data_IF_002780571509
#
_entry.id   IF_002780571509
#
_cell.length_a   1.000
_cell.length_b   1.000
_cell.length_c   1.000
_cell.angle_alpha   90.00
_cell.angle_beta   90.00
_cell.angle_gamma   90.00
#
_symmetry.space_group_name_H-M   'P 1'
#
loop_
_entity.id
_entity.type
_entity.pdbx_description
1 polymer ?
#
# COMPACT_ATOMS: atom_id res chain seq x y z
N UNK A 1 64.82 12.45 -51.88
CA UNK A 1 63.17 12.11 -52.48
C UNK A 1 62.56 12.23 -51.31
N UNK A 2 61.42 12.51 -51.57
CA UNK A 2 60.13 13.09 -50.36
C UNK A 2 59.04 11.75 -50.10
N UNK A 3 58.80 11.24 -48.93
CA UNK A 3 57.48 10.13 -48.86
C UNK A 3 57.18 10.53 -47.62
N UNK A 4 56.14 11.59 -48.26
CA UNK A 4 54.97 11.71 -46.86
C UNK A 4 54.66 10.59 -47.12
N UNK A 5 54.21 9.69 -45.24
CA UNK A 5 53.14 9.30 -45.27
C UNK A 5 52.41 9.52 -44.32
N UNK A 6 51.33 10.28 -44.75
CA UNK A 6 50.08 10.77 -43.61
C UNK A 6 49.47 9.67 -43.42
N UNK A 7 48.97 9.07 -42.31
CA UNK A 7 48.01 8.12 -41.81
C UNK A 7 46.72 8.86 -41.60
N UNK A 8 46.07 9.00 -42.48
CA UNK A 8 44.50 9.72 -41.78
C UNK A 8 44.11 9.53 -40.19
N UNK A 9 43.85 9.93 -39.44
CA UNK A 9 43.00 9.78 -38.49
C UNK A 9 41.64 10.13 -38.70
N UNK A 10 40.75 9.04 -39.60
CA UNK A 10 39.47 9.31 -39.60
C UNK A 10 38.41 9.13 -38.52
N UNK A 11 38.61 10.09 -37.32
CA UNK A 11 37.41 9.60 -36.78
C UNK A 11 36.56 11.23 -36.66
N UNK A 12 35.11 10.82 -37.08
CA UNK A 12 34.29 12.43 -36.98
C UNK A 12 33.44 12.27 -35.47
N UNK A 13 34.19 13.06 -34.98
CA UNK A 13 34.06 13.62 -33.63
C UNK A 13 33.15 14.78 -33.79
N UNK A 14 32.01 14.53 -34.61
CA UNK A 14 31.13 15.84 -34.74
C UNK A 14 29.82 15.71 -34.29
N UNK A 15 29.74 14.75 -33.54
CA UNK A 15 28.18 14.80 -32.36
C UNK A 15 28.41 16.03 -31.23
N UNK A 16 27.69 17.01 -31.73
CA UNK A 16 28.09 18.02 -30.14
C UNK A 16 27.58 17.43 -29.10
N UNK A 17 27.71 17.65 -27.73
CA UNK A 17 27.09 17.47 -26.39
C UNK A 17 25.63 17.87 -26.56
N UNK A 18 25.47 18.45 -26.97
CA UNK A 18 23.77 19.19 -27.34
C UNK A 18 23.10 18.31 -28.27
N UNK A 19 23.69 17.75 -29.61
CA UNK A 19 22.93 16.96 -30.08
C UNK A 19 22.73 15.39 -29.32
N UNK A 20 23.16 14.82 -28.45
CA UNK A 20 23.85 14.02 -28.01
C UNK A 20 22.92 14.15 -26.41
N UNK A 21 22.72 15.22 -25.73
CA UNK A 21 21.46 15.23 -25.11
C UNK A 21 20.20 15.37 -25.53
N UNK A 22 20.38 16.05 -26.58
CA UNK A 22 18.92 16.36 -27.26
C UNK A 22 18.22 14.91 -27.98
N UNK A 23 19.39 14.27 -28.22
CA UNK A 23 19.14 12.44 -28.78
C UNK A 23 18.22 11.73 -27.56
N UNK A 24 19.00 11.85 -26.41
CA UNK A 24 18.59 11.01 -25.07
C UNK A 24 17.53 11.66 -24.52
N UNK A 25 17.33 13.17 -24.66
CA UNK A 25 15.59 13.35 -24.14
C UNK A 25 14.55 12.92 -24.96
N UNK A 26 14.45 12.91 -26.47
CA UNK A 26 13.63 12.44 -27.46
C UNK A 26 13.50 11.41 -27.08
N UNK A 27 14.70 10.00 -26.71
CA UNK A 27 14.70 8.68 -26.51
C UNK A 27 14.20 8.56 -25.32
N UNK A 28 14.08 9.41 -24.15
CA UNK A 28 14.01 9.42 -22.68
C UNK A 28 12.01 9.65 -23.14
N UNK A 29 11.93 10.53 -23.75
CA UNK A 29 10.44 10.95 -23.88
C UNK A 29 9.67 9.95 -25.01
N UNK A 30 10.19 9.54 -25.70
CA UNK A 30 9.94 8.38 -26.77
C UNK A 30 8.38 7.55 -25.88
N UNK A 31 10.21 6.92 -24.87
CA UNK A 31 10.12 5.57 -23.69
C UNK A 31 9.03 5.60 -22.93
N UNK A 32 8.84 6.79 -22.12
CA UNK A 32 7.97 7.31 -21.29
C UNK A 32 6.80 7.25 -22.19
N UNK A 33 6.33 7.85 -23.27
CA UNK A 33 5.10 8.22 -23.78
C UNK A 33 4.73 6.45 -24.09
N UNK A 34 5.58 5.57 -24.60
CA UNK A 34 5.24 4.54 -24.94
C UNK A 34 5.23 3.58 -24.04
N UNK A 35 5.63 3.04 -22.79
CA UNK A 35 5.56 3.13 -21.18
C UNK A 35 3.82 3.08 -21.22
N UNK A 36 3.36 4.42 -21.18
CA UNK A 36 1.70 4.99 -20.78
C UNK A 36 0.89 4.05 -22.06
N UNK A 37 1.32 4.26 -23.03
CA UNK A 37 0.03 3.70 -24.50
C UNK A 37 0.11 2.02 -24.48
N UNK A 38 1.53 1.28 -23.95
CA UNK A 38 1.40 0.09 -23.89
C UNK A 38 0.79 -0.79 -22.56
N UNK A 39 0.68 0.26 -21.83
CA UNK A 39 0.07 0.08 -20.21
C UNK A 39 1.13 -0.45 -19.38
N UNK A 40 2.29 -0.86 -19.92
CA UNK A 40 3.66 -0.71 -19.21
C UNK A 40 3.43 0.13 -17.78
N UNK A 41 2.79 0.41 -17.16
CA UNK A 41 3.23 1.51 -16.01
C UNK A 41 3.70 1.12 -14.72
N UNK A 42 3.62 -0.37 -14.71
CA UNK A 42 4.67 -0.67 -13.49
C UNK A 42 6.07 -0.55 -13.69
N UNK A 43 6.48 0.21 -14.55
CA UNK A 43 8.09 0.56 -14.37
C UNK A 43 8.24 1.68 -13.93
N UNK A 44 7.40 2.40 -13.35
CA UNK A 44 6.89 3.82 -12.96
C UNK A 44 6.56 3.47 -11.61
N UNK A 45 6.13 2.37 -10.55
CA UNK A 45 6.37 2.39 -9.51
C UNK A 45 7.06 2.99 -8.36
N UNK A 46 6.80 3.77 -7.50
CA UNK A 46 8.21 4.48 -5.99
C UNK A 46 8.11 3.51 -5.49
N UNK A 47 7.70 2.68 -5.49
CA UNK A 47 8.14 1.02 -4.81
C UNK A 47 6.78 0.06 -4.81
N UNK A 48 6.85 -1.12 -3.78
CA UNK A 48 6.16 -2.27 -4.00
C UNK A 48 4.71 -1.76 -2.99
N UNK A 49 3.53 -2.70 -3.85
CA UNK A 49 2.33 -2.48 -3.13
C UNK A 49 2.49 -3.46 -1.95
N UNK A 50 1.35 -3.30 -0.97
CA UNK A 50 1.11 -3.90 0.12
C UNK A 50 0.51 -5.13 -0.50
N UNK A 51 1.18 -6.07 0.63
CA UNK A 51 0.56 -7.83 -0.11
C UNK A 51 -0.77 -7.65 -0.46
N UNK A 52 -1.84 -6.94 0.49
CA UNK A 52 -3.67 -7.08 -0.02
C UNK A 52 -3.78 -6.54 -1.33
N UNK A 53 -2.70 -5.23 -1.98
CA UNK A 53 -3.00 -4.89 -3.07
C UNK A 53 -2.27 -5.12 -4.25
N UNK A 54 -1.35 -5.83 -4.45
CA UNK A 54 -0.55 -6.17 -5.20
C UNK A 54 -0.82 -6.94 -6.68
N UNK A 55 -2.09 -7.26 -6.06
CA UNK A 55 -2.74 -7.63 -7.67
C UNK A 55 -3.40 -6.53 -8.72
N UNK A 56 -3.49 -5.42 -7.43
CA UNK A 56 -3.96 -3.60 -7.93
C UNK A 56 -2.89 -2.78 -9.06
N UNK A 57 -1.23 -3.67 -9.07
CA UNK A 57 -0.27 -2.73 -9.57
C UNK A 57 -0.55 -3.07 -11.35
N UNK A 58 -1.38 -4.08 -11.72
CA UNK A 58 -2.03 -4.55 -13.01
C UNK A 58 -2.90 -3.35 -13.76
N UNK A 59 -3.20 -2.47 -12.73
CA UNK A 59 -4.64 -1.68 -12.93
C UNK A 59 -4.33 -0.22 -11.62
N UNK A 60 -3.59 0.39 -12.60
CA UNK A 60 -3.40 1.72 -11.17
C UNK A 60 -4.79 2.61 -11.42
N UNK A 61 -5.45 2.34 -12.03
CA UNK A 61 -6.81 3.31 -12.36
C UNK A 61 -7.72 2.85 -11.05
N UNK A 62 -7.90 1.83 -10.69
CA UNK A 62 -8.28 1.18 -9.11
C UNK A 62 -8.03 1.89 -8.02
N UNK A 63 -6.44 2.58 -8.19
CA UNK A 63 -6.60 3.87 -7.00
C UNK A 63 -5.97 5.29 -7.19
N UNK A 64 -5.68 5.43 -8.97
CA UNK A 64 -4.91 6.45 -9.15
C UNK A 64 -5.72 7.11 -10.59
N UNK A 65 -6.59 9.01 -10.25
CA UNK A 65 -7.16 9.47 -11.16
C UNK A 65 -6.35 10.25 -11.79
N UNK A 66 -5.32 9.65 -13.01
CA UNK A 66 -4.14 10.26 -13.30
C UNK A 66 -2.97 10.60 -12.24
N UNK A 67 -2.62 11.92 -12.28
CA UNK A 67 -1.49 12.75 -11.36
C UNK A 67 -2.59 13.46 -10.14
N UNK A 68 -3.82 13.06 -10.24
CA UNK A 68 -4.23 13.42 -8.34
C UNK A 68 -4.00 12.42 -7.17
N UNK A 69 -4.08 13.37 -6.63
CA UNK A 69 -4.08 12.54 -4.70
C UNK A 69 -5.14 11.65 -4.79
N UNK A 70 -4.76 10.01 -3.98
CA UNK A 70 -5.55 9.54 -3.91
C UNK A 70 -6.19 9.97 -2.62
N UNK A 71 -7.65 9.57 -3.20
CA UNK A 71 -8.51 10.11 -1.92
C UNK A 71 -9.16 8.82 -1.36
N UNK A 72 -9.91 9.17 0.14
CA UNK A 72 -10.75 8.20 0.81
C UNK A 72 -12.00 7.35 0.13
N UNK A 73 -12.68 8.48 -1.04
CA UNK A 73 -13.87 7.82 -1.74
C UNK A 73 -12.94 6.56 -2.42
N UNK A 74 -11.83 7.10 -3.11
CA UNK A 74 -11.21 5.64 -3.44
C UNK A 74 -10.69 4.84 -3.08
N UNK A 75 -10.20 4.35 -1.68
CA UNK A 75 -10.57 3.55 -0.72
C UNK A 75 -11.86 3.07 -0.36
N UNK A 76 -12.78 3.87 -0.03
CA UNK A 76 -14.03 3.44 0.56
C UNK A 76 -14.95 2.59 -0.51
N UNK A 77 -15.01 2.53 -1.77
CA UNK A 77 -15.44 1.60 -2.71
C UNK A 77 -15.01 0.43 -2.62
N UNK A 78 -14.02 0.28 -2.17
CA UNK A 78 -14.11 -1.26 -1.55
C UNK A 78 -14.08 -1.50 -0.05
N UNK A 79 -13.66 -0.85 0.45
CA UNK A 79 -13.43 -0.76 2.30
C UNK A 79 -14.61 -0.52 3.40
N UNK A 80 -16.03 0.39 2.48
CA UNK A 80 -17.01 1.23 2.89
C UNK A 80 -17.44 0.13 3.86
N UNK A 81 -17.55 -1.18 3.80
CA UNK A 81 -18.81 -1.70 4.32
C UNK A 81 -17.75 -2.25 5.93
N UNK A 82 -16.56 -2.29 5.56
CA UNK A 82 -15.49 -2.63 6.84
C UNK A 82 -15.36 -1.75 7.70
N UNK A 83 -15.36 -0.75 7.50
CA UNK A 83 -15.48 0.42 8.27
C UNK A 83 -16.37 0.83 9.09
N UNK A 84 -17.82 0.03 9.42
CA UNK A 84 -18.81 0.84 9.42
C UNK A 84 -18.93 0.54 11.65
N UNK A 85 -17.90 -0.75 11.35
CA UNK A 85 -17.48 -1.33 12.30
C UNK A 85 -15.86 -0.47 13.25
N UNK A 86 -15.37 -0.43 12.63
CA UNK A 86 -14.02 0.26 12.48
C UNK A 86 -13.62 1.58 13.72
N UNK A 87 -13.01 1.15 14.75
CA UNK A 87 -12.48 1.64 16.57
C UNK A 87 -11.75 2.63 16.14
N UNK A 88 -11.46 3.09 14.77
CA UNK A 88 -10.66 4.13 14.28
C UNK A 88 -11.68 4.98 13.21
N UNK A 89 -12.76 4.86 13.50
CA UNK A 89 -13.30 5.51 12.67
C UNK A 89 -13.92 7.07 12.69
N UNK A 90 -13.99 7.61 11.46
CA UNK A 90 -13.83 8.80 11.37
C UNK A 90 -14.60 9.99 12.53
N UNK A 91 -15.45 9.46 13.11
CA UNK A 91 -16.38 10.38 14.32
C UNK A 91 -15.40 10.41 15.15
N UNK A 92 -14.34 9.26 15.68
CA UNK A 92 -13.63 9.34 16.73
C UNK A 92 -12.57 10.86 16.21
N UNK A 93 -11.85 10.95 15.34
CA UNK A 93 -10.83 11.31 14.89
C UNK A 93 -11.50 13.24 14.49
N UNK A 94 -12.73 13.43 14.05
CA UNK A 94 -13.46 14.61 14.08
C UNK A 94 -13.83 14.90 15.58
N UNK A 95 -13.36 14.71 16.59
CA UNK A 95 -14.36 14.99 18.36
C UNK A 95 -13.13 15.65 18.71
N UNK A 96 -13.66 17.64 18.61
CA UNK A 96 -12.72 18.93 18.78
C UNK A 96 -11.39 18.54 19.93
N UNK A 97 -11.69 17.59 21.01
CA UNK A 97 -10.91 17.42 21.94
C UNK A 97 -9.50 16.77 21.76
N UNK A 98 -9.37 15.75 20.27
CA UNK A 98 -8.24 15.25 19.57
C UNK A 98 -7.55 16.31 18.82
N UNK A 99 -8.58 17.72 18.96
CA UNK A 99 -7.81 18.87 17.70
C UNK A 99 -6.41 18.77 17.52
N UNK A 100 -5.81 18.68 18.48
CA UNK A 100 -3.90 19.32 18.96
C UNK A 100 -3.56 17.66 17.76
N UNK A 101 -3.63 16.68 17.85
CA UNK A 101 -3.06 15.61 17.38
C UNK A 101 -3.39 15.55 15.80
N UNK A 102 -4.83 15.90 15.42
CA UNK A 102 -4.91 16.21 13.70
C UNK A 102 -3.86 17.30 13.54
N UNK A 103 -3.12 18.00 14.26
CA UNK A 103 -2.54 19.17 13.58
C UNK A 103 -1.08 18.55 13.32
N UNK A 104 -0.86 17.36 13.88
CA UNK A 104 0.56 16.05 14.10
C UNK A 104 0.23 15.54 13.18
N UNK A 105 -0.82 14.60 12.91
CA UNK A 105 -1.16 13.58 11.69
C UNK A 105 -2.55 13.94 11.05
N UNK A 106 -2.10 13.79 10.08
CA UNK A 106 -3.63 14.07 9.23
C UNK A 106 -4.11 12.73 8.83
N UNK A 107 -4.54 12.11 9.93
CA UNK A 107 -5.91 11.03 10.54
C UNK A 107 -7.30 11.01 10.03
N UNK A 108 -7.47 12.18 9.31
CA UNK A 108 -8.43 12.27 8.15
C UNK A 108 -8.03 11.90 6.92
N UNK A 109 -7.14 11.27 6.45
CA UNK A 109 -6.80 10.34 5.35
C UNK A 109 -6.42 9.06 5.31
N UNK A 110 -6.85 8.26 4.58
CA UNK A 110 -6.13 6.80 4.59
C UNK A 110 -5.28 6.56 5.00
N UNK A 111 -4.42 7.56 3.89
CA UNK A 111 -3.22 7.32 3.57
C UNK A 111 -2.06 8.05 4.44
N UNK A 112 -2.65 8.35 5.68
CA UNK A 112 -2.05 9.17 6.77
C UNK A 112 -1.83 7.84 7.55
N UNK A 113 -2.32 6.88 7.52
CA UNK A 113 -1.67 5.27 8.42
C UNK A 113 -1.62 4.22 7.41
N UNK A 114 -2.16 3.92 5.98
CA UNK A 114 -1.99 3.47 4.80
C UNK A 114 -1.55 3.83 4.05
N UNK A 115 0.05 3.45 4.18
CA UNK A 115 0.75 4.10 2.80
C UNK A 115 0.73 3.34 2.16
N UNK A 116 1.09 3.65 0.42
CA UNK A 116 1.15 2.53 -0.78
C UNK A 116 2.50 2.75 -1.24
N UNK A 117 3.05 1.77 -2.06
CA UNK A 117 4.07 2.01 -2.54
C UNK A 117 5.60 2.06 -1.87
N UNK A 118 5.63 1.53 -0.26
CA UNK A 118 6.68 1.59 0.55
C UNK A 118 6.90 0.17 1.09
N UNK A 119 8.04 0.05 0.98
CA UNK A 119 8.56 -1.63 0.64
C UNK A 119 7.83 -2.27 2.13
N UNK A 120 7.54 -3.27 2.57
CA UNK A 120 7.02 -4.22 3.93
C UNK A 120 7.34 -4.97 3.96
N UNK A 121 7.61 -5.53 5.03
CA UNK A 121 7.92 -6.78 5.83
C UNK A 121 6.09 -7.93 5.84
N UNK A 122 6.39 -8.11 4.58
CA UNK A 122 4.95 -8.86 4.65
C UNK A 122 3.39 -8.65 5.28
N UNK A 123 3.05 -7.59 4.74
CA UNK A 123 2.05 -7.17 5.61
C UNK A 123 0.72 -6.89 4.86
N UNK A 124 -0.55 -6.75 4.89
CA UNK A 124 -1.28 -6.18 4.34
C UNK A 124 -1.70 -4.51 4.06
N UNK A 125 -0.94 -3.97 5.44
CA UNK A 125 -1.30 -2.36 5.10
C UNK A 125 0.16 -1.87 5.92
N UNK A 126 0.27 -0.69 5.19
CA UNK A 126 1.81 0.25 5.78
C UNK A 126 1.56 1.38 6.66
N UNK A 127 1.81 0.72 8.04
CA UNK A 127 2.09 1.50 9.63
C UNK A 127 3.26 1.81 9.50
N UNK A 128 2.82 3.17 9.77
CA UNK A 128 4.83 3.72 10.81
C UNK A 128 5.13 3.02 11.93
N UNK A 129 5.92 2.39 12.72
CA UNK A 129 6.29 1.28 13.42
C UNK A 129 5.43 2.21 14.76
N UNK A 130 5.97 3.59 15.01
CA UNK A 130 5.89 3.93 16.23
C UNK A 130 3.95 5.28 16.14
N UNK A 131 3.45 4.74 14.94
CA UNK A 131 2.20 6.07 14.57
C UNK A 131 1.55 5.87 15.50
N UNK A 132 1.46 5.04 16.59
CA UNK A 132 0.36 4.32 17.57
C UNK A 132 0.32 5.81 18.78
N UNK A 133 1.86 5.90 18.96
CA UNK A 133 2.17 6.37 19.96
C UNK A 133 1.86 7.87 19.81
N UNK A 134 2.11 8.58 18.97
CA UNK A 134 1.72 9.55 18.15
C UNK A 134 0.39 10.29 19.37
N UNK A 135 -0.46 8.97 19.30
CA UNK A 135 -1.59 9.76 20.16
C UNK A 135 -1.90 8.82 21.14
N UNK A 136 -1.28 7.87 21.69
CA UNK A 136 -1.39 7.00 22.77
C UNK A 136 -0.09 6.79 24.02
N UNK A 137 0.71 7.45 23.55
CA UNK A 137 1.71 7.36 24.45
C UNK A 137 1.65 7.61 25.74
N UNK A 138 0.89 8.98 26.53
CA UNK A 138 0.61 9.18 27.64
C UNK A 138 0.04 7.78 28.32
N UNK A 139 -1.06 7.25 27.48
CA UNK A 139 -2.08 6.43 28.00
C UNK A 139 -1.08 4.86 27.90
N UNK A 140 -0.27 4.73 27.14
CA UNK A 140 0.47 3.71 27.29
C UNK A 140 1.65 3.50 28.21
N UNK A 141 1.97 4.97 28.55
CA UNK A 141 3.36 4.82 29.20
C UNK A 141 3.09 4.89 30.63
N UNK A 142 1.33 5.80 30.96
CA UNK A 142 1.55 6.17 32.05
C UNK A 142 -0.04 5.11 32.85
N UNK A 143 -0.28 4.42 32.09
CA UNK A 143 -1.85 3.95 32.61
C UNK A 143 -1.74 2.97 32.59
N UNK A 144 -1.24 1.93 31.47
CA UNK A 144 -1.61 0.68 30.62
C UNK A 144 -0.28 -0.31 31.29
N UNK A 145 -0.77 -0.89 32.43
CA UNK A 145 0.30 -1.55 33.67
C UNK A 145 0.98 -3.16 32.67
N UNK A 146 -0.25 -2.99 31.29
CA UNK A 146 0.00 -4.43 30.79
C UNK A 146 0.85 -4.64 29.37
N UNK A 147 1.26 -2.95 29.61
CA UNK A 147 1.78 -2.69 28.55
C UNK A 147 4.03 -2.36 28.78
N UNK A 148 3.74 -2.33 29.73
CA UNK A 148 5.17 -2.60 30.41
C UNK A 148 6.05 -3.23 29.96
N UNK A 149 7.17 -2.45 30.18
CA UNK A 149 8.56 -3.71 29.17
C UNK A 149 8.26 -3.86 27.49
N UNK A 150 6.82 -3.36 27.23
CA UNK A 150 7.24 -3.12 25.61
C UNK A 150 7.50 -2.17 24.85
N UNK A 151 8.14 -1.83 23.77
CA UNK A 151 8.60 -1.03 22.88
C UNK A 151 7.71 -0.57 22.23
N UNK A 152 8.24 0.95 21.99
CA UNK A 152 6.83 1.96 21.25
C UNK A 152 6.39 1.46 19.92
N UNK A 153 7.18 0.77 19.38
CA UNK A 153 6.85 -0.08 18.07
C UNK A 153 6.63 -1.46 18.22
N UNK A 154 6.12 -2.22 19.29
CA UNK A 154 5.91 -3.17 19.61
C UNK A 154 3.94 -3.34 19.43
N UNK A 155 3.21 -1.92 18.87
CA UNK A 155 1.87 -2.19 19.24
C UNK A 155 1.40 -3.19 18.74
N UNK A 156 1.97 -3.43 17.06
CA UNK A 156 1.59 -4.11 16.18
C UNK A 156 2.08 -5.47 15.78
N UNK A 157 3.40 -5.18 16.08
CA UNK A 157 4.65 -6.22 15.87
C UNK A 157 4.71 -7.71 16.95
N UNK A 158 3.84 -7.33 18.37
CA UNK A 158 3.65 -7.99 19.37
C UNK A 158 2.54 -8.88 19.09
N UNK A 159 2.15 -8.98 18.14
CA UNK A 159 0.84 -9.91 17.55
C UNK A 159 -0.22 -9.63 18.60
N UNK A 160 -0.52 -8.14 19.37
CA UNK A 160 -1.38 -8.24 20.34
C UNK A 160 -2.91 -7.59 19.80
N UNK A 161 -2.29 -5.62 19.12
CA UNK A 161 -3.13 -5.30 18.50
C UNK A 161 -3.14 -5.42 16.59
N UNK A 162 -4.07 -6.60 16.19
CA UNK A 162 -4.04 -6.27 14.81
C UNK A 162 -5.08 -5.42 14.37
N UNK A 163 -4.72 -4.04 13.71
CA UNK A 163 -5.58 -3.14 13.90
C UNK A 163 -6.83 -3.26 12.66
N UNK A 164 -7.15 -4.12 11.82
CA UNK A 164 -7.68 -4.51 11.30
C UNK A 164 -8.83 -5.94 11.23
N UNK A 165 -8.32 -6.83 12.30
CA UNK A 165 -9.03 -7.44 12.83
C UNK A 165 -10.03 -7.02 13.97
N UNK A 166 -11.52 -6.58 13.64
CA UNK A 166 -12.38 -6.83 14.49
C UNK A 166 -12.64 -7.44 15.70
N UNK A 167 -11.65 -8.46 15.82
CA UNK A 167 -11.55 -10.01 16.77
C UNK A 167 -10.65 -10.00 17.47
N UNK A 168 -9.73 -9.04 17.16
CA UNK A 168 -8.32 -8.57 18.00
C UNK A 168 -8.76 -8.46 19.53
N UNK A 169 -8.50 -9.47 20.20
CA UNK A 169 -8.01 -9.09 22.30
C UNK A 169 -9.48 -8.42 21.85
N UNK A 170 -10.48 -8.44 22.18
CA UNK A 170 -11.94 -7.93 22.93
C UNK A 170 -12.04 -8.43 24.02
N UNK A 171 -11.32 -7.55 25.46
CA UNK A 171 -10.91 -7.76 26.14
C UNK A 171 -12.19 -8.89 26.79
N UNK A 172 -13.95 -8.42 26.22
CA UNK A 172 -15.00 -9.24 26.70
C UNK A 172 -14.64 -10.44 25.75
N UNK A 173 -14.37 -10.82 24.96
CA UNK A 173 -13.79 -12.30 24.36
C UNK A 173 -13.09 -12.85 25.13
N UNK A 174 -11.50 -12.04 25.82
CA UNK A 174 -10.66 -12.77 26.49
C UNK A 174 -10.89 -13.31 27.91
N UNK A 175 -11.55 -12.27 28.44
CA UNK A 175 -12.34 -12.71 29.26
C UNK A 175 -13.79 -13.74 29.45
N UNK A 176 -14.13 -14.20 28.61
CA UNK A 176 -15.15 -15.06 28.06
C UNK A 176 -14.31 -16.61 28.11
N UNK A 177 -13.48 -16.32 27.19
CA UNK A 177 -12.25 -17.51 26.69
C UNK A 177 -11.16 -18.11 27.38
N UNK A 178 -11.03 -16.90 29.06
CA UNK A 178 -9.81 -16.92 29.90
C UNK A 178 -9.30 -18.15 29.97
N UNK A 179 -10.66 -19.38 30.31
CA UNK A 179 -10.54 -20.99 30.80
C UNK A 179 -10.19 -21.89 29.49
N UNK A 180 -10.08 -21.21 28.23
CA UNK A 180 -9.77 -22.18 27.17
C UNK A 180 -8.34 -22.60 26.95
N UNK A 181 -8.68 -24.00 26.71
CA UNK A 181 -7.11 -24.51 26.14
C UNK A 181 -6.23 -23.79 25.53
N UNK A 182 -4.96 -23.84 25.81
CA UNK A 182 -3.91 -22.90 25.23
C UNK A 182 -4.24 -23.26 23.47
N UNK A 183 -4.40 -24.26 23.06
CA UNK A 183 -4.51 -24.36 21.42
C UNK A 183 -6.32 -24.99 21.16
N UNK A 184 -6.74 -24.45 20.48
CA UNK A 184 -7.88 -25.27 20.08
C UNK A 184 -8.08 -26.58 19.26
N UNK A 185 -9.02 -27.68 19.33
CA UNK A 185 -8.72 -28.64 18.08
C UNK A 185 -8.51 -27.96 16.41
N UNK A 186 -8.09 -28.78 16.13
CA UNK A 186 -7.95 -28.28 14.55
C UNK A 186 -9.21 -27.74 13.70
N UNK A 187 -9.19 -27.10 13.39
CA UNK A 187 -10.64 -26.76 12.45
C UNK A 187 -10.76 -27.47 11.25
N UNK A 188 -11.49 -28.78 10.87
CA UNK A 188 -11.58 -29.45 9.39
C UNK A 188 -12.21 -28.79 9.05
N UNK A 189 -11.57 -28.32 7.68
CA UNK A 189 -12.33 -27.31 6.11
C UNK A 189 -13.43 -28.54 6.06
N UNK A 190 -14.56 -28.03 5.87
CA UNK A 190 -15.56 -28.79 4.69
C UNK A 190 -15.22 -28.85 3.39
N UNK A 191 -15.19 -30.21 2.86
CA UNK A 191 -14.98 -30.39 1.36
C UNK A 191 -16.09 -30.02 0.47
N UNK A 192 -15.34 -29.06 0.16
CA UNK A 192 -16.37 -27.82 -1.15
C UNK A 192 -15.89 -28.59 -2.23
N UNK A 193 -16.74 -29.05 -3.39
CA UNK A 193 -16.91 -29.01 -4.76
C UNK A 193 -17.11 -27.89 -4.94
N UNK A 194 -16.36 -27.56 -5.87
CA UNK A 194 -16.72 -26.23 -6.71
C UNK A 194 -16.66 -26.28 -8.40
N UNK A 195 -17.62 -26.54 -8.68
CA UNK A 195 -18.28 -26.94 -10.03
C UNK A 195 -17.94 -25.36 -10.60
N UNK A 196 -17.40 -25.30 -11.78
CA UNK A 196 -16.43 -24.32 -13.06
C UNK A 196 -17.75 -24.66 -13.90
N UNK A 197 -18.59 -23.43 -14.06
CA UNK A 197 -19.38 -23.01 -16.06
C UNK A 197 -18.43 -22.78 -16.70
N UNK A 198 -17.25 -22.66 -16.36
CA UNK A 198 -16.63 -22.52 -18.09
C UNK A 198 -15.08 -22.79 -17.97
N UNK A 199 -14.91 -23.50 -19.13
CA UNK A 199 -13.84 -24.42 -19.30
C UNK A 199 -12.45 -23.33 -18.99
N UNK A 200 -12.59 -22.48 -19.78
CA UNK A 200 -11.87 -21.33 -20.16
C UNK A 200 -11.96 -19.93 -19.18
N UNK A 201 -11.32 -19.15 -18.71
CA UNK A 201 -11.55 -18.06 -18.12
C UNK A 201 -11.52 -17.11 -19.21
N UNK A 202 -12.40 -16.20 -18.79
CA UNK A 202 -12.51 -14.88 -19.63
C UNK A 202 -11.62 -14.27 -19.71
N UNK A 203 -11.28 -13.59 -20.91
CA UNK A 203 -10.27 -12.33 -21.07
C UNK A 203 -10.35 -11.30 -19.59
N UNK A 204 -9.50 -11.25 -18.86
CA UNK A 204 -9.92 -9.91 -17.63
C UNK A 204 -10.06 -8.58 -18.75
N UNK A 205 -10.85 -7.64 -18.26
CA UNK A 205 -10.76 -6.55 -18.48
C UNK A 205 -10.48 -5.52 -16.97
N UNK A 206 -9.27 -5.56 -16.61
CA UNK A 206 -9.27 -4.68 -15.81
C UNK A 206 -8.84 -3.22 -15.43
N UNK A 207 -9.76 -2.82 -16.37
CA UNK A 207 -9.96 -1.29 -16.49
C UNK A 207 -11.47 -1.11 -16.53
N UNK A 208 -12.41 -2.13 -16.46
CA UNK A 208 -14.11 -2.52 -16.28
C UNK A 208 -14.42 -2.90 -14.98
N UNK A 209 -13.57 -4.14 -14.70
CA UNK A 209 -14.11 -5.36 -13.76
C UNK A 209 -13.57 -4.63 -12.52
N UNK A 210 -12.77 -3.54 -12.14
CA UNK A 210 -12.26 -3.14 -11.00
C UNK A 210 -13.33 -1.59 -10.65
N UNK A 211 -14.07 -1.27 -11.67
CA UNK A 211 -14.72 0.15 -11.39
C UNK A 211 -16.60 -0.38 -10.70
N UNK A 212 -16.83 -1.19 -10.69
CA UNK A 212 -18.24 -1.91 -10.49
C UNK A 212 -18.43 -2.01 -9.28
N UNK A 213 -17.41 -2.06 -8.67
CA UNK A 213 -18.37 -1.51 -6.65
C UNK A 213 -19.19 -0.93 -6.31
N UNK A 214 -20.67 -1.13 -6.99
CA UNK A 214 -21.36 -0.76 -5.64
C UNK A 214 -22.42 -1.88 -6.40
N UNK A 215 -22.70 -2.69 -5.18
CA UNK A 215 -23.87 -4.12 -4.77
C UNK A 215 -23.83 -3.52 -3.65
#
# INVERSE_FOLDING_TARGET
MKRRSSRNSFWPSKLKLKSVIVLALVMLLVSVSAAFALEQKQIFLPGETSEGHHLFEASCASCHEGFKQVSNETCNRCHEAELENDLHGAKKFLDPRWAEFRDKVDVLTCTACHNEHVHMFGRGVHLQPDLCMACHEELTLTQLKSHEGFAPDGCWTAGCHNYHEHDTISTGFLRQNLDQPAMLPVQQLPERVVETELETAPQPNLQKEFLGGKS
#
